data_IF_041959171772
#
_entry.id   IF_041959171772
#
_cell.length_a   1.000
_cell.length_b   1.000
_cell.length_c   1.000
_cell.angle_alpha   90.00
_cell.angle_beta   90.00
_cell.angle_gamma   90.00
#
_symmetry.space_group_name_H-M   'P 1'
#
loop_
_entity.id
_entity.type
_entity.pdbx_description
1 polymer ?
#
# COMPACT_ATOMS: atom_id res chain seq x y z
N UNK A 1 20.56 11.49 -15.46
CA UNK A 1 18.68 11.63 -15.20
C UNK A 1 18.75 11.47 -13.84
N UNK A 2 17.51 12.14 -13.27
CA UNK A 2 17.71 12.31 -11.61
C UNK A 2 16.83 11.22 -11.09
N UNK A 3 16.74 11.01 -10.41
CA UNK A 3 15.83 9.85 -9.88
C UNK A 3 15.53 10.13 -8.23
N UNK A 4 14.41 10.06 -7.71
CA UNK A 4 14.41 10.26 -6.31
C UNK A 4 14.77 8.77 -5.65
N UNK A 5 15.62 8.48 -3.98
CA UNK A 5 15.94 7.51 -3.95
C UNK A 5 15.10 7.98 -2.49
N UNK A 6 14.47 6.69 -1.67
CA UNK A 6 13.30 6.39 -0.53
C UNK A 6 14.33 5.04 0.27
N UNK A 7 14.26 5.25 1.15
CA UNK A 7 14.86 4.16 2.23
C UNK A 7 14.74 4.47 3.48
N UNK A 8 14.27 3.47 3.82
CA UNK A 8 13.47 3.68 5.40
C UNK A 8 13.24 1.88 6.12
N UNK A 9 13.35 2.05 7.53
CA UNK A 9 12.98 0.91 8.29
C UNK A 9 11.46 1.54 8.38
N UNK A 10 11.25 -0.05 8.62
CA UNK A 10 9.20 0.20 8.70
C UNK A 10 8.74 -1.28 9.65
N UNK A 11 7.95 -0.86 11.21
CA UNK A 11 7.38 -2.03 11.78
C UNK A 11 6.02 -1.61 11.56
N UNK A 12 5.19 -2.59 11.39
CA UNK A 12 3.85 -2.68 12.05
C UNK A 12 3.30 -2.96 13.20
N UNK A 13 2.49 -2.35 14.17
CA UNK A 13 2.59 -2.40 15.66
C UNK A 13 0.52 -2.20 15.73
N UNK A 14 0.11 -2.66 16.62
CA UNK A 14 -1.12 -2.44 17.10
C UNK A 14 -2.18 -3.26 16.74
N UNK A 15 -3.48 -4.17 17.40
CA UNK A 15 -4.95 -4.64 17.18
C UNK A 15 -5.31 -4.91 16.40
N UNK A 16 -5.36 -6.11 15.26
CA UNK A 16 -6.38 -6.11 14.01
C UNK A 16 -7.92 -5.55 14.51
N UNK A 17 -8.41 -4.28 13.75
CA UNK A 17 -9.67 -4.00 14.12
C UNK A 17 -10.87 -4.53 13.36
N UNK A 18 -11.93 -5.16 14.49
CA UNK A 18 -12.49 -6.22 14.54
C UNK A 18 -13.58 -5.78 13.05
N UNK A 19 -13.49 -6.17 12.40
CA UNK A 19 -14.62 -5.82 11.27
C UNK A 19 -13.97 -5.26 10.09
N UNK A 20 -12.64 -5.22 10.41
CA UNK A 20 -11.69 -4.38 8.87
C UNK A 20 -11.67 -5.91 7.98
N UNK A 21 -11.24 -5.61 6.40
CA UNK A 21 -11.29 -5.97 5.24
C UNK A 21 -9.86 -7.07 5.87
N UNK A 22 -10.22 -8.78 5.99
CA UNK A 22 -9.50 -9.35 6.33
C UNK A 22 -8.44 -9.18 5.45
N UNK A 23 -7.71 -8.28 4.59
CA UNK A 23 -6.49 -7.92 4.20
C UNK A 23 -5.68 -6.84 4.60
N UNK A 24 -6.24 -6.46 5.41
CA UNK A 24 -5.51 -5.30 5.99
C UNK A 24 -4.57 -5.34 7.90
N UNK A 25 -4.78 -6.74 7.90
CA UNK A 25 -3.95 -7.38 9.26
C UNK A 25 -2.62 -7.31 8.84
N UNK A 26 -1.69 -6.40 9.19
CA UNK A 26 -0.30 -6.41 8.87
C UNK A 26 0.16 -5.63 7.73
N UNK A 27 -0.80 -4.61 6.79
CA UNK A 27 -0.30 -4.42 5.24
C UNK A 27 -0.71 -3.59 5.37
N UNK A 28 0.50 -2.43 4.55
CA UNK A 28 0.84 -1.05 4.19
C UNK A 28 1.20 -1.04 2.99
N UNK A 29 1.70 -0.10 2.64
CA UNK A 29 2.35 0.25 1.28
C UNK A 29 2.95 1.91 1.77
N UNK A 30 4.06 1.71 0.32
CA UNK A 30 4.08 3.17 -0.16
C UNK A 30 3.92 3.40 -1.40
N UNK A 31 2.99 4.43 -1.56
CA UNK A 31 2.89 4.99 -2.91
C UNK A 31 3.76 6.15 -3.52
N UNK A 32 4.14 5.76 -4.60
CA UNK A 32 5.55 6.13 -5.53
C UNK A 32 4.83 6.77 -6.65
N UNK A 33 5.17 8.19 -7.16
CA UNK A 33 4.69 8.86 -7.97
C UNK A 33 3.14 9.01 -8.50
N UNK A 34 2.76 8.79 -6.82
CA UNK A 34 0.97 9.42 -6.56
C UNK A 34 0.53 10.46 -7.63
N UNK A 35 -0.60 9.95 -8.08
CA UNK A 35 -1.62 11.41 -8.61
C UNK A 35 -1.81 12.40 -7.22
N UNK A 36 -1.65 13.59 -7.83
CA UNK A 36 -2.21 14.68 -7.03
C UNK A 36 -3.58 14.95 -5.99
N UNK A 37 -3.73 14.95 -5.35
CA UNK A 37 -4.98 14.84 -4.45
C UNK A 37 -6.48 15.84 -5.51
N UNK A 38 -6.21 16.96 -5.54
CA UNK A 38 -6.89 17.63 -6.32
C UNK A 38 -7.45 16.81 -7.37
N UNK A 39 -6.60 15.94 -8.17
CA UNK A 39 -6.92 15.48 -9.41
C UNK A 39 -7.84 14.42 -9.50
N UNK A 40 -7.69 13.89 -7.91
CA UNK A 40 -8.71 12.49 -7.76
C UNK A 40 -10.19 12.80 -7.86
N UNK A 41 -10.88 11.48 -7.74
CA UNK A 41 -12.59 11.70 -8.03
C UNK A 41 -12.94 11.52 -6.99
N UNK A 42 -14.30 11.83 -6.59
CA UNK A 42 -15.16 11.80 -5.31
C UNK A 42 -14.56 10.50 -4.89
N UNK A 43 -15.11 9.46 -5.43
CA UNK A 43 -15.35 7.96 -5.02
C UNK A 43 -14.06 7.40 -5.47
N UNK A 44 -12.57 8.04 -5.59
CA UNK A 44 -11.46 7.27 -5.57
C UNK A 44 -11.13 7.27 -4.57
N UNK A 45 -10.44 5.61 -4.73
CA UNK A 45 -10.06 4.94 -2.79
C UNK A 45 -8.83 5.35 -2.23
N UNK A 46 -7.75 5.20 -4.21
CA UNK A 46 -6.51 5.68 -3.65
C UNK A 46 -6.16 6.15 -4.98
N UNK A 47 -4.82 6.88 -4.83
CA UNK A 47 -4.58 7.64 -6.08
C UNK A 47 -3.96 6.43 -7.00
N UNK A 48 -4.00 7.14 -8.30
CA UNK A 48 -2.93 6.43 -9.32
C UNK A 48 -1.76 6.45 -8.69
N UNK A 49 -0.50 5.57 -8.85
CA UNK A 49 1.04 5.52 -8.19
C UNK A 49 1.13 3.97 -8.50
N UNK A 50 2.22 3.96 -8.49
CA UNK A 50 2.95 2.84 -8.49
C UNK A 50 2.86 2.47 -6.41
N UNK A 51 2.71 1.54 -6.22
CA UNK A 51 3.03 1.08 -4.60
C UNK A 51 3.96 0.21 -4.48
N UNK A 52 4.75 0.26 -3.40
CA UNK A 52 6.06 -0.88 -2.71
C UNK A 52 4.93 -1.39 -1.72
N UNK A 53 4.47 -2.52 -1.63
CA UNK A 53 3.55 -3.22 -0.80
C UNK A 53 4.89 -3.48 0.18
N UNK A 54 4.26 -3.21 1.57
CA UNK A 54 4.89 -3.17 3.01
C UNK A 54 3.80 -4.37 3.61
N UNK A 55 4.35 -5.40 4.00
CA UNK A 55 3.73 -6.66 4.97
C UNK A 55 4.65 -6.70 6.28
N UNK A 56 4.06 -7.29 7.40
CA UNK A 56 3.95 -8.02 8.30
C UNK A 56 3.90 -9.19 8.67
N UNK A 57 4.92 -9.78 9.62
CA UNK A 57 4.96 -11.14 9.52
C UNK A 57 3.73 -11.94 10.53
N UNK A 58 2.49 -11.17 11.31
CA UNK A 58 1.64 -11.04 12.01
C UNK A 58 0.38 -11.81 11.04
N UNK A 59 0.37 -11.61 9.76
CA UNK A 59 -0.44 -12.32 9.00
C UNK A 59 -1.02 -13.52 8.82
N UNK A 60 -2.19 -13.97 8.68
CA UNK A 60 -2.94 -15.37 8.27
C UNK A 60 -1.97 -15.74 7.61
N UNK A 61 -1.19 -15.38 6.47
CA UNK A 61 -0.60 -15.77 5.19
C UNK A 61 0.85 -15.71 5.78
N UNK A 62 1.02 -17.33 5.99
CA UNK A 62 2.52 -17.51 6.46
C UNK A 62 3.47 -17.44 4.42
N UNK A 63 4.47 -16.75 4.78
CA UNK A 63 5.03 -16.60 3.63
C UNK A 63 4.72 -15.45 2.40
N UNK A 64 4.44 -13.77 3.68
CA UNK A 64 4.37 -13.42 2.80
C UNK A 64 5.92 -11.80 2.05
N UNK A 65 5.55 -12.45 0.66
CA UNK A 65 6.84 -11.42 0.69
C UNK A 65 6.80 -10.53 0.47
N UNK A 66 7.55 -9.04 1.15
CA UNK A 66 7.09 -7.69 1.22
C UNK A 66 7.93 -7.13 -0.16
N UNK A 67 7.52 -6.01 -0.76
CA UNK A 67 8.29 -5.20 -1.42
C UNK A 67 7.35 -5.68 -2.90
N UNK A 68 6.29 -6.54 -2.95
CA UNK A 68 5.69 -6.45 -4.63
C UNK A 68 4.82 -5.20 -4.85
N UNK A 69 4.95 -4.84 -6.18
CA UNK A 69 5.02 -4.04 -7.01
C UNK A 69 3.10 -4.00 -7.18
N UNK A 70 2.16 -3.04 -6.61
CA UNK A 70 0.89 -2.82 -7.08
C UNK A 70 0.88 -1.68 -7.35
N UNK A 71 -0.19 -0.99 -8.40
CA UNK A 71 -0.78 -0.42 -9.25
C UNK A 71 -2.31 0.22 -8.62
N UNK A 72 -2.32 0.81 -7.64
CA UNK A 72 -3.66 1.25 -6.89
C UNK A 72 -4.36 1.80 -7.67
N UNK A 73 -5.54 2.10 -7.70
CA UNK A 73 -6.85 3.35 -8.36
C UNK A 73 -6.53 2.63 -10.29
N UNK A 74 -6.28 1.68 -10.55
CA UNK A 74 -6.37 0.77 -11.58
C UNK A 74 -8.03 0.24 -11.69
N UNK A 75 -8.80 1.08 -12.03
CA UNK A 75 -9.90 0.62 -13.11
C UNK A 75 -9.21 0.09 -14.48
N UNK A 76 -9.68 -0.98 -14.40
CA UNK A 76 -9.73 -2.12 -15.69
C UNK A 76 -11.17 -1.89 -15.89
N UNK A 77 -11.24 -1.25 -16.85
CA UNK A 77 -12.58 -1.64 -17.45
C UNK A 77 -12.64 -2.83 -17.93
#
# INVERSE_FOLDING_TARGET
MNYDKLEFEYFIEGEYVQNAPAFTGYNSGVMLHAQRDNSMTFNQRFPMSLEMQLLGNGGVIRNNFTGNLCTPAHRCI
#
